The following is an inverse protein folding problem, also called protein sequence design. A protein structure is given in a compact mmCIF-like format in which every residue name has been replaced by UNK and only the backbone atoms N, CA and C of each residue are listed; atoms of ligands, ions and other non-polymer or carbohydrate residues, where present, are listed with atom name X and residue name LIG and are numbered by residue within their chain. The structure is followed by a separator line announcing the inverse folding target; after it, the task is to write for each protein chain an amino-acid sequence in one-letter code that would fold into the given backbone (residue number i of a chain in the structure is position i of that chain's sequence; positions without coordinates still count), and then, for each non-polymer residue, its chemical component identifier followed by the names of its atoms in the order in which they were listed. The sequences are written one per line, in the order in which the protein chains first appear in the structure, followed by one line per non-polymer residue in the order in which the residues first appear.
data_IF_053547113339
#
_entry.id   IF_053547113339
#
_cell.length_a   1.000
_cell.length_b   1.000
_cell.length_c   1.000
_cell.angle_alpha   90.00
_cell.angle_beta   90.00
_cell.angle_gamma   90.00
#
_symmetry.space_group_name_H-M   'P 1'
#
loop_
_entity.id
_entity.type
_entity.pdbx_description
1 polymer ?
#
# COMPACT_ATOMS: atom_id res chain seq x y z
N UNK A 1 -7.30 5.48 -4.40
CA UNK A 1 -7.67 5.72 -4.21
C UNK A 1 -9.85 5.54 -4.09
N UNK A 2 -10.34 6.01 -4.88
CA UNK A 2 -11.58 5.41 -4.92
C UNK A 2 -11.91 3.57 -4.57
N UNK A 3 -11.22 3.24 -5.29
CA UNK A 3 -11.50 1.67 -5.72
C UNK A 3 -11.22 1.47 -4.16
N UNK A 4 -10.21 1.17 -3.43
CA UNK A 4 -10.73 0.57 -2.05
C UNK A 4 -11.50 1.44 -1.29
N UNK A 5 -11.87 2.62 -1.28
CA UNK A 5 -13.28 2.74 -0.08
C UNK A 5 -14.41 2.38 -1.06
N UNK A 6 -14.88 1.90 -2.24
CA UNK A 6 -15.72 1.17 -2.49
C UNK A 6 -15.92 -0.17 -2.06
N UNK A 7 -14.56 -1.20 -2.42
CA UNK A 7 -14.63 -2.33 -1.67
C UNK A 7 -14.23 -2.23 -0.78
N UNK A 8 -14.02 -1.42 0.39
CA UNK A 8 -14.11 -1.56 1.84
C UNK A 8 -15.49 -1.61 2.28
N UNK A 9 -16.38 -0.37 1.98
CA UNK A 9 -17.76 -0.25 1.99
C UNK A 9 -18.85 -1.88 1.46
N UNK A 10 -18.28 -2.48 0.87
CA UNK A 10 -19.16 -3.68 0.14
C UNK A 10 -18.11 -5.07 0.94
N UNK A 11 -17.55 -4.79 1.85
CA UNK A 11 -16.51 -5.87 2.65
C UNK A 11 -17.43 -6.35 4.27
N UNK A 12 -18.22 -7.09 4.26
CA UNK A 12 -19.06 -7.46 5.59
C UNK A 12 -18.07 -7.27 6.78
N UNK A 13 -17.05 -8.43 6.48
CA UNK A 13 -15.63 -8.50 7.49
C UNK A 13 -15.52 -7.05 8.05
N UNK A 14 -15.60 -6.78 9.07
CA UNK A 14 -15.38 -5.05 9.45
C UNK A 14 -13.72 -4.74 10.16
N UNK A 15 -13.11 -6.65 10.10
CA UNK A 15 -11.36 -6.29 10.48
C UNK A 15 -11.00 -6.40 9.20
N UNK A 16 -10.95 -6.35 7.82
CA UNK A 16 -10.67 -6.16 6.51
C UNK A 16 -10.97 -4.48 6.04
N UNK A 17 -12.36 -4.63 6.92
CA UNK A 17 -12.67 -3.01 6.11
C UNK A 17 -11.63 -1.49 7.10
N UNK A 18 -11.32 -2.13 8.40
CA UNK A 18 -9.92 -1.21 9.59
C UNK A 18 -8.96 -1.25 8.47
N UNK A 19 -8.46 -2.52 8.10
CA UNK A 19 -7.39 -2.36 7.38
C UNK A 19 -7.28 -1.94 6.28
N UNK A 20 -8.10 -1.83 5.37
CA UNK A 20 -8.53 -1.14 3.72
C UNK A 20 -8.14 0.34 4.48
N UNK A 21 -9.08 1.00 5.76
CA UNK A 21 -9.25 2.20 5.96
C UNK A 21 -7.86 3.13 6.35
N UNK A 22 -7.13 1.68 7.52
CA UNK A 22 -5.81 2.70 7.64
C UNK A 22 -4.58 2.52 6.55
N UNK A 23 -4.95 1.24 5.72
CA UNK A 23 -4.02 1.61 4.35
C UNK A 23 -4.71 2.78 3.78
N UNK A 24 -5.50 3.01 3.87
CA UNK A 24 -5.73 4.84 2.71
C UNK A 24 -5.54 5.60 3.62
N UNK A 25 -5.13 5.83 4.87
CA UNK A 25 -5.27 6.76 5.22
C UNK A 25 -3.73 6.87 5.38
N UNK A 26 -3.03 6.08 5.86
CA UNK A 26 -1.03 6.02 5.47
C UNK A 26 -1.18 6.40 3.96
N UNK A 27 -2.08 5.86 3.25
CA UNK A 27 -1.34 6.39 1.53
C UNK A 27 -1.33 7.49 1.05
N UNK A 28 -2.27 8.19 2.28
CA UNK A 28 -2.54 9.83 1.91
C UNK A 28 -1.06 10.56 2.29
N UNK A 29 -0.81 10.47 3.37
CA UNK A 29 0.57 10.59 4.35
C UNK A 29 1.77 10.55 3.39
N UNK A 30 1.80 9.31 3.11
CA UNK A 30 2.53 8.96 2.04
C UNK A 30 2.80 9.86 0.71
N UNK A 31 1.63 9.71 -0.13
CA UNK A 31 1.55 11.02 -0.97
C UNK A 31 2.01 12.19 -0.74
N UNK A 32 1.50 12.64 0.41
CA UNK A 32 2.11 14.52 0.57
C UNK A 32 3.41 14.06 1.29
N UNK A 33 4.17 13.49 1.82
CA UNK A 33 5.50 13.10 1.98
C UNK A 33 6.64 13.17 0.62
N UNK A 34 6.08 12.79 -0.69
CA UNK A 34 6.20 11.78 -1.77
C UNK A 34 6.63 13.19 -2.67
N UNK A 35 5.63 14.25 -2.45
CA UNK A 35 5.69 15.29 -3.25
C UNK A 35 6.81 16.24 -2.91
N UNK A 36 7.58 15.92 -1.78
CA UNK A 36 8.86 17.02 -1.56
C UNK A 36 9.84 15.88 -2.81
N UNK A 37 9.46 15.17 -3.58
CA UNK A 37 10.45 14.39 -4.26
C UNK A 37 9.76 14.24 -5.43
N UNK A 38 8.62 14.87 -5.69
CA UNK A 38 8.22 15.23 -7.31
C UNK A 38 9.56 15.75 -8.18
N UNK A 39 10.18 16.52 -8.05
CA UNK A 39 10.69 17.46 -8.78
C UNK A 39 12.73 16.52 -9.30
N UNK A 40 12.85 15.10 -7.95
CA UNK A 40 13.89 14.67 -8.11
C UNK A 40 13.27 12.98 -8.76
N UNK A 41 11.90 12.64 -8.86
CA UNK A 41 11.58 11.55 -9.66
C UNK A 41 11.74 11.50 -11.13
N UNK A 42 12.30 10.83 -11.58
CA UNK A 42 12.42 10.48 -13.54
C UNK A 42 11.37 8.89 -13.39
N UNK A 43 11.61 8.26 -13.10
CA UNK A 43 10.65 7.04 -12.72
C UNK A 43 8.85 6.95 -13.23
N UNK A 44 8.85 5.86 -14.14
CA UNK A 44 7.41 5.54 -14.13
C UNK A 44 6.88 4.53 -12.72
N UNK A 45 6.01 5.10 -12.06
CA UNK A 45 5.19 4.34 -11.51
C UNK A 45 3.84 3.91 -11.88
N UNK A 46 3.91 2.33 -12.18
CA UNK A 46 2.49 1.88 -12.53
C UNK A 46 1.61 1.88 -11.97
N UNK A 47 0.45 2.45 -12.38
CA UNK A 47 -0.65 2.34 -11.61
C UNK A 47 -1.19 1.14 -11.67
N UNK A 48 -1.51 0.42 -10.00
CA UNK A 48 -2.01 -0.77 -10.07
C UNK A 48 -3.50 -0.39 -10.08
N UNK A 49 -4.04 -1.24 -10.90
CA UNK A 49 -5.25 -1.28 -10.74
C UNK A 49 -6.49 -2.40 -9.54
N UNK A 50 -7.14 -1.41 -8.94
CA UNK A 50 -7.70 -2.16 -7.62
C UNK A 50 -8.90 -3.07 -8.41
N UNK A 51 -9.30 -4.07 -8.25
CA UNK A 51 -10.31 -4.90 -8.72
C UNK A 51 -11.72 -4.21 -7.59
N UNK A 52 -12.37 -3.82 -8.93
CA UNK A 52 -14.15 -4.02 -7.83
C UNK A 52 -15.02 -4.95 -7.18
N UNK A 53 -13.95 -5.92 -6.94
CA UNK A 53 -14.69 -6.97 -6.45
C UNK A 53 -15.33 -7.04 -4.81
N UNK A 54 -16.31 -7.28 -4.80
CA UNK A 54 -16.81 -7.41 -3.29
C UNK A 54 -16.09 -8.51 -2.23
N UNK A 55 -15.28 -9.24 -3.51
CA UNK A 55 -14.42 -10.47 -2.64
C UNK A 55 -13.69 -9.88 -1.98
N UNK A 56 -13.57 -10.42 -0.48
CA UNK A 56 -12.08 -10.20 0.51
C UNK A 56 -11.14 -10.63 0.02
N UNK A 57 -11.08 -11.92 -0.48
CA UNK A 57 -9.77 -13.17 -0.62
C UNK A 57 -9.10 -12.00 -2.02
N UNK A 58 -9.66 -11.72 -3.32
CA UNK A 58 -9.17 -10.79 -4.25
C UNK A 58 -8.69 -9.55 -3.80
N UNK A 59 -9.30 -8.97 -3.19
CA UNK A 59 -9.06 -7.47 -2.18
C UNK A 59 -8.39 -7.62 -1.72
N UNK A 60 -7.86 -8.58 -0.38
CA UNK A 60 -6.42 -8.64 -0.13
C UNK A 60 -5.14 -9.41 -0.67
N UNK A 61 -5.64 -9.99 -1.84
CA UNK A 61 -4.87 -10.34 -2.50
C UNK A 61 -3.66 -9.00 -3.61
N UNK A 62 -5.03 -8.41 -4.17
CA UNK A 62 -4.81 -7.18 -4.76
C UNK A 62 -3.57 -6.11 -3.86
N UNK A 63 -3.89 -6.28 -2.14
CA UNK A 63 -3.46 -5.01 -1.41
C UNK A 63 -2.30 -5.26 -1.18
N UNK A 64 -1.65 -7.15 -1.12
CA UNK A 64 -0.53 -7.69 -0.93
C UNK A 64 0.79 -7.08 -2.14
N UNK A 65 -0.09 -7.61 -3.56
CA UNK A 65 0.66 -7.23 -4.76
C UNK A 65 1.10 -5.33 -4.42
N UNK A 66 0.22 -4.65 -4.28
CA UNK A 66 -0.05 -3.23 -4.36
C UNK A 66 1.34 -2.92 -3.30
N UNK A 67 1.27 -3.18 -1.93
CA UNK A 67 2.48 -2.82 -1.02
C UNK A 67 3.55 -3.67 -1.06
N UNK A 68 3.75 -4.52 -1.55
CA UNK A 68 5.03 -5.24 -2.25
C UNK A 68 5.44 -4.00 -3.01
N UNK A 69 4.77 -4.18 -4.24
CA UNK A 69 5.17 -3.42 -5.72
C UNK A 69 5.44 -2.05 -4.97
N UNK A 70 4.86 -1.55 -4.00
CA UNK A 70 4.91 0.26 -3.74
C UNK A 70 6.40 0.28 -2.70
N UNK A 71 6.89 -0.81 -2.04
CA UNK A 71 8.19 -0.61 -1.14
C UNK A 71 9.08 -1.18 -1.82
N UNK A 72 9.16 -2.05 -3.18
CA UNK A 72 10.29 -2.14 -3.81
C UNK A 72 10.48 -0.79 -4.95
N UNK A 73 9.21 -0.01 -5.15
CA UNK A 73 9.96 1.20 -5.49
C UNK A 73 10.54 2.03 -4.92
N UNK A 74 10.27 2.42 -3.57
CA UNK A 74 10.14 2.92 -2.59
C UNK A 74 11.95 3.25 -2.34
N UNK A 75 12.00 1.45 -2.50
CA UNK A 75 13.55 0.82 -1.87
C UNK A 75 14.28 1.66 -3.21
N UNK A 76 13.87 1.79 -4.13
CA UNK A 76 14.58 1.98 -5.52
C UNK A 76 14.80 3.60 -5.69
N UNK A 77 13.45 4.48 -5.11
CA UNK A 77 13.95 5.65 -4.90
C UNK A 77 14.54 6.16 -4.04
N UNK A 78 15.20 5.28 -2.80
CA UNK A 78 15.67 5.39 -1.40
C UNK A 78 17.03 5.60 -1.76
N UNK A 79 17.51 4.31 -2.89
CA UNK A 79 19.01 4.07 -3.30
C UNK A 79 20.06 5.45 -4.29
N UNK A 80 18.49 5.98 -5.24
CA UNK A 80 18.25 7.30 -5.41
C UNK A 80 18.74 8.44 -4.91
N UNK A 81 18.54 8.58 -3.52
CA UNK A 81 18.27 9.82 -2.89
C UNK A 81 19.63 10.03 -2.00
N UNK A 82 20.25 10.97 -1.96
CA UNK A 82 21.72 11.33 -1.88
C UNK A 82 21.86 11.34 -0.35
N UNK A 83 20.70 12.54 0.38
CA UNK A 83 20.70 12.91 1.65
C UNK A 83 19.90 11.81 2.34
N UNK A 84 20.22 11.95 3.53
CA UNK A 84 20.13 10.49 4.29
C UNK A 84 19.17 11.35 5.20
N UNK A 85 18.66 11.99 5.89
CA UNK A 85 17.17 11.94 6.46
C UNK A 85 15.80 11.90 5.24
N UNK A 86 15.82 12.33 4.27
CA UNK A 86 14.84 12.17 3.10
C UNK A 86 14.99 10.31 2.78
N UNK A 87 16.51 10.08 2.71
CA UNK A 87 16.54 8.21 2.39
C UNK A 87 15.75 7.36 3.45
N UNK A 88 16.29 8.15 4.36
CA UNK A 88 15.67 7.20 6.00
C UNK A 88 14.10 7.34 5.63
N UNK A 89 13.19 8.41 5.45
CA UNK A 89 11.85 8.85 5.58
C UNK A 89 11.28 8.01 4.24
N UNK A 90 11.73 7.79 3.42
CA UNK A 90 11.42 6.98 1.99
C UNK A 90 11.57 5.27 2.44
N UNK A 91 12.74 5.19 3.08
CA UNK A 91 12.82 3.74 3.66
C UNK A 91 11.53 3.37 4.74
N UNK A 92 11.47 4.23 5.15
CA UNK A 92 10.12 4.16 6.83
C UNK A 92 8.69 3.93 5.92
N UNK A 93 8.94 4.65 4.91
CA UNK A 93 7.51 4.18 3.92
C UNK A 93 7.10 3.30 3.49
N UNK A 94 8.61 2.50 2.95
CA UNK A 94 8.61 1.26 2.49
C UNK A 94 8.47 -0.29 3.21
N UNK A 95 9.12 0.19 4.79
CA UNK A 95 8.39 -0.75 5.78
C UNK A 95 7.30 -1.16 6.06
N UNK A 96 7.01 0.05 6.34
CA UNK A 96 5.28 0.44 6.69
C UNK A 96 4.43 -0.10 5.05
N UNK A 97 4.90 -0.13 3.90
CA UNK A 97 4.12 -1.13 3.05
C UNK A 97 4.32 -2.56 3.17
N UNK A 98 5.53 -2.84 3.70
CA UNK A 98 5.69 -4.15 3.53
C UNK A 98 4.78 -4.65 4.85
N UNK A 99 4.63 -3.61 6.13
CA UNK A 99 3.75 -3.98 7.30
C UNK A 99 2.32 -4.87 6.47
N UNK A 100 1.55 -3.69 5.93
CA UNK A 100 0.60 -3.76 5.32
C UNK A 100 0.42 -4.85 4.46
N UNK A 101 1.13 -5.11 3.73
CA UNK A 101 1.21 -6.41 2.52
C UNK A 101 1.22 -7.88 3.69
N UNK A 102 2.39 -7.66 5.02
CA UNK A 102 2.29 -8.88 6.20
C UNK A 102 0.66 -8.98 6.81
N UNK A 103 0.15 -8.08 6.66
CA UNK A 103 -1.59 -7.90 7.74
C UNK A 103 -2.42 -8.73 6.90
N UNK A 104 -2.30 -7.92 5.41
CA UNK A 104 -3.05 -8.63 4.37
C UNK A 104 -2.81 -10.09 4.42
N UNK A 105 -1.83 -10.65 4.47
CA UNK A 105 -1.27 -11.82 3.90
C UNK A 105 -1.94 -12.68 5.27
N UNK A 106 -1.58 -12.60 6.49
CA UNK A 106 -2.51 -12.77 7.80
C UNK A 106 -3.72 -12.72 7.26
N UNK A 107 -4.47 -11.49 7.08
CA UNK A 107 -6.13 -12.08 6.95
C UNK A 107 -6.48 -12.98 5.87
N UNK A 108 -5.61 -12.78 4.50
CA UNK A 108 -5.67 -14.38 3.55
C UNK A 108 -5.61 -15.84 4.35
N UNK A 109 -4.91 -15.83 4.87
CA UNK A 109 -4.73 -16.99 5.70
C UNK A 109 -5.64 -17.29 6.85
N UNK A 110 -6.14 -16.54 7.40
CA UNK A 110 -7.01 -17.00 8.18
C UNK A 110 -8.72 -16.76 7.08
N UNK A 111 -8.85 -16.29 6.14
CA UNK A 111 -9.66 -16.41 5.21
C UNK A 111 -9.43 -18.73 4.83
N UNK A 112 -8.48 -19.01 4.27
CA UNK A 112 -7.70 -19.91 4.18
C UNK A 112 -8.48 -21.05 5.01
N UNK A 113 -8.58 -20.56 6.13
CA UNK A 113 -8.91 -22.17 7.75
C UNK A 113 -10.46 -22.17 7.39
N UNK A 114 -11.02 -21.35 6.75
CA UNK A 114 -12.46 -21.57 6.64
C UNK A 114 -13.21 -21.79 5.37
#
# INVERSE_FOLDING_TARGET
MAAYRDSGKSIQSPAIRKLLESVITQKREHVEALRAFDAQFTGVSPRIAIPASSDPEAVLKSLVDHESAFAKALDELSASVAAEEPRLKVKSMADAGRKFASWATDHLDLLALF
#
